data_IF_228727497726
#
_entry.id   IF_228727497726
#
_cell.length_a   1.000
_cell.length_b   1.000
_cell.length_c   1.000
_cell.angle_alpha   90.00
_cell.angle_beta   90.00
_cell.angle_gamma   90.00
#
_symmetry.space_group_name_H-M   'P 1'
#
loop_
_entity.id
_entity.type
_entity.pdbx_description
1 polymer ?
#
# COMPACT_ATOMS: atom_id res chain seq x y z
N UNK A 1 8.29 -6.09 10.69
CA UNK A 1 8.77 -6.11 9.36
C UNK A 1 9.77 -4.72 8.56
N UNK A 2 10.72 -4.90 8.94
CA UNK A 2 11.90 -5.46 8.05
C UNK A 2 11.95 -4.55 6.73
N UNK A 3 13.02 -3.23 7.13
CA UNK A 3 13.32 -2.78 5.97
C UNK A 3 13.71 -3.74 4.54
N UNK A 4 12.91 -3.30 3.50
CA UNK A 4 13.41 -4.10 2.34
C UNK A 4 14.42 -3.61 1.86
N UNK A 5 15.65 -4.37 2.12
CA UNK A 5 16.90 -3.81 1.10
C UNK A 5 16.82 -3.25 0.14
N UNK A 6 17.32 -1.98 -0.48
CA UNK A 6 17.23 -1.68 -2.00
C UNK A 6 18.00 -2.32 -2.58
N UNK A 7 18.04 -3.46 -2.64
CA UNK A 7 19.00 -5.31 -3.71
C UNK A 7 17.92 -5.83 -3.88
N UNK A 8 16.50 -6.15 -2.83
CA UNK A 8 16.08 -6.59 -3.39
C UNK A 8 14.61 -6.83 -3.94
N UNK A 9 14.61 -5.01 -4.03
CA UNK A 9 13.72 -4.41 -5.02
C UNK A 9 14.46 -4.05 -6.35
N UNK A 10 15.90 -4.09 -6.56
CA UNK A 10 15.95 -3.66 -7.66
C UNK A 10 16.11 -5.42 -8.33
N UNK A 11 16.13 -6.75 -7.80
CA UNK A 11 16.17 -7.87 -8.26
C UNK A 11 14.85 -7.98 -8.30
N UNK A 12 13.75 -8.00 -8.16
CA UNK A 12 12.48 -8.03 -8.34
C UNK A 12 11.93 -7.28 -9.53
N UNK A 13 12.50 -6.10 -9.58
CA UNK A 13 12.23 -5.46 -10.73
C UNK A 13 12.56 -5.70 -11.72
N UNK A 14 14.04 -6.23 -11.59
CA UNK A 14 14.56 -6.63 -13.05
C UNK A 14 14.28 -8.15 -13.62
N UNK A 15 13.88 -9.08 -12.13
CA UNK A 15 12.80 -10.15 -12.54
C UNK A 15 11.34 -9.98 -13.75
N UNK A 16 10.94 -8.71 -13.01
CA UNK A 16 9.71 -8.18 -13.29
C UNK A 16 9.86 -8.49 -15.02
N UNK A 17 10.87 -7.30 -15.58
CA UNK A 17 11.35 -6.67 -16.89
C UNK A 17 11.90 -7.81 -17.33
N UNK A 18 12.64 -9.17 -17.09
CA UNK A 18 12.78 -10.12 -17.61
C UNK A 18 12.07 -11.14 -17.83
N UNK A 19 10.96 -11.52 -17.39
CA UNK A 19 9.93 -12.75 -17.51
C UNK A 19 8.69 -11.35 -18.38
N UNK A 20 8.47 -10.49 -18.19
CA UNK A 20 7.47 -9.84 -18.91
C UNK A 20 8.11 -9.05 -20.79
N UNK A 21 9.47 -9.54 -21.08
CA UNK A 21 9.64 -9.40 -22.11
C UNK A 21 10.36 -10.66 -22.62
N UNK A 22 10.52 -12.04 -21.75
CA UNK A 22 10.80 -13.17 -22.64
C UNK A 22 9.43 -13.73 -22.86
N UNK A 23 8.49 -13.34 -22.51
CA UNK A 23 7.37 -13.96 -22.92
C UNK A 23 6.59 -13.80 -24.40
N UNK A 24 6.58 -12.44 -24.65
CA UNK A 24 6.37 -11.92 -26.22
C UNK A 24 7.24 -12.51 -26.89
N UNK A 25 9.10 -12.63 -26.65
CA UNK A 25 9.98 -12.93 -27.35
C UNK A 25 9.73 -14.82 -27.91
N UNK A 26 9.58 -15.29 -26.71
CA UNK A 26 9.39 -16.84 -26.41
C UNK A 26 7.87 -16.63 -27.86
N UNK A 27 6.78 -16.01 -27.82
CA UNK A 27 5.76 -16.74 -28.65
C UNK A 27 6.19 -15.92 -30.11
N UNK A 28 7.32 -14.64 -30.21
CA UNK A 28 7.41 -14.41 -31.57
C UNK A 28 8.33 -15.45 -32.20
N UNK A 29 9.11 -16.16 -31.22
CA UNK A 29 10.23 -17.25 -31.63
C UNK A 29 9.61 -18.45 -32.11
N UNK A 30 8.70 -19.01 -31.46
CA UNK A 30 7.65 -20.32 -31.37
C UNK A 30 6.47 -19.88 -32.53
N UNK A 31 6.09 -18.62 -33.13
CA UNK A 31 5.37 -18.46 -34.62
C UNK A 31 6.49 -18.40 -35.77
N UNK A 32 7.53 -17.75 -35.16
CA UNK A 32 9.02 -17.90 -36.59
C UNK A 32 8.98 -19.93 -37.25
N UNK A 33 9.44 -20.15 -36.03
CA UNK A 33 9.55 -21.26 -35.98
C UNK A 33 8.32 -22.58 -37.30
N UNK A 34 7.01 -22.08 -36.87
CA UNK A 34 5.42 -22.47 -37.63
C UNK A 34 5.55 -22.20 -38.88
N UNK A 35 6.46 -21.25 -39.38
CA UNK A 35 6.40 -21.11 -40.74
C UNK A 35 5.42 -19.82 -41.15
N UNK A 36 4.69 -19.35 -40.53
CA UNK A 36 3.51 -18.37 -40.78
C UNK A 36 4.34 -16.67 -41.35
N UNK A 37 4.28 -16.54 -42.47
CA UNK A 37 4.68 -15.15 -42.91
C UNK A 37 3.77 -13.74 -42.45
N UNK A 38 3.75 -13.97 -41.00
CA UNK A 38 3.43 -12.84 -40.08
C UNK A 38 4.04 -11.33 -40.40
N UNK A 39 3.32 -10.26 -40.79
CA UNK A 39 4.56 -8.81 -41.32
C UNK A 39 5.16 -8.62 -40.13
N UNK A 40 6.36 -8.36 -40.05
CA UNK A 40 7.13 -8.58 -38.81
C UNK A 40 6.55 -7.14 -37.29
N UNK A 41 5.72 -6.12 -38.22
CA UNK A 41 5.38 -4.90 -37.33
C UNK A 41 4.43 -5.48 -36.16
N UNK A 42 3.65 -6.26 -36.53
CA UNK A 42 2.61 -6.47 -35.62
C UNK A 42 3.28 -7.36 -34.41
N UNK A 43 3.62 -7.96 -34.54
CA UNK A 43 4.22 -8.83 -33.13
C UNK A 43 4.99 -8.07 -32.27
N UNK A 44 6.17 -6.64 -33.30
CA UNK A 44 6.66 -6.15 -32.23
C UNK A 44 6.25 -5.31 -31.75
N UNK A 45 5.19 -4.31 -32.42
CA UNK A 45 4.33 -3.77 -31.85
C UNK A 45 3.55 -4.46 -30.32
N UNK A 46 2.89 -5.29 -30.21
CA UNK A 46 2.30 -5.68 -28.98
C UNK A 46 3.31 -6.09 -28.01
N UNK A 47 4.59 -6.69 -28.58
CA UNK A 47 5.76 -7.05 -27.41
C UNK A 47 6.11 -5.48 -27.08
N UNK A 48 6.36 -4.41 -27.49
CA UNK A 48 6.33 -3.34 -26.80
C UNK A 48 5.48 -2.70 -26.10
N UNK A 49 4.15 -3.02 -26.07
CA UNK A 49 2.65 -2.84 -25.53
C UNK A 49 2.82 -4.03 -24.59
N UNK A 50 2.88 -5.34 -24.29
CA UNK A 50 2.82 -6.00 -23.22
C UNK A 50 4.54 -5.64 -22.33
N UNK A 51 5.72 -5.24 -22.68
CA UNK A 51 6.70 -5.15 -21.90
C UNK A 51 6.47 -3.64 -21.36
N UNK A 52 5.52 -2.78 -21.96
CA UNK A 52 5.37 -1.46 -21.40
C UNK A 52 4.04 -1.44 -19.93
N UNK A 53 3.30 -2.62 -20.05
CA UNK A 53 2.23 -3.30 -19.17
C UNK A 53 3.16 -3.99 -17.68
N UNK A 54 3.85 -5.15 -18.75
CA UNK A 54 4.84 -5.27 -17.32
C UNK A 54 5.91 -4.61 -16.64
N UNK A 55 6.01 -3.65 -17.03
CA UNK A 55 7.18 -2.25 -16.10
C UNK A 55 5.95 -1.69 -15.35
N UNK A 56 4.81 -1.83 -15.72
CA UNK A 56 3.57 -0.97 -14.50
C UNK A 56 3.03 -1.40 -13.48
N UNK A 57 3.07 -3.23 -13.38
CA UNK A 57 2.60 -3.82 -12.61
C UNK A 57 3.39 -3.93 -11.43
N UNK A 58 4.34 -3.69 -11.17
CA UNK A 58 5.28 -4.03 -9.78
C UNK A 58 4.93 -3.14 -9.08
N UNK A 59 5.26 -1.36 -10.01
CA UNK A 59 5.15 -0.55 -9.11
C UNK A 59 3.90 -0.45 -8.67
N UNK A 60 2.43 -0.82 -9.10
CA UNK A 60 1.42 -0.81 -8.27
C UNK A 60 1.07 -1.49 -7.37
N UNK A 61 1.26 -3.44 -7.41
CA UNK A 61 1.83 -4.39 -6.44
C UNK A 61 2.35 -3.62 -5.20
N UNK A 62 3.98 -3.03 -5.33
CA UNK A 62 4.62 -2.33 -4.15
C UNK A 62 3.79 -1.39 -3.33
N UNK A 63 3.35 -0.31 -4.06
CA UNK A 63 2.09 0.80 -3.84
C UNK A 63 1.16 -0.04 -3.03
N UNK A 64 0.65 -1.01 -3.35
CA UNK A 64 -0.85 -1.79 -2.69
C UNK A 64 -0.43 -2.35 -1.46
N UNK A 65 0.95 -2.98 -1.23
CA UNK A 65 1.37 -3.10 -0.07
C UNK A 65 1.99 -2.54 0.82
N UNK A 66 2.10 -1.33 0.68
CA UNK A 66 2.53 -0.36 1.39
C UNK A 66 1.53 0.15 1.90
N UNK A 67 0.41 0.48 1.20
CA UNK A 67 -0.96 0.98 1.75
C UNK A 67 -1.65 0.42 2.85
N UNK A 68 -1.51 -1.18 2.42
CA UNK A 68 -2.18 -2.22 2.95
C UNK A 68 -0.94 -2.44 4.68
N UNK A 69 0.02 -1.96 4.62
CA UNK A 69 1.03 -1.98 5.94
C UNK A 69 0.45 -0.79 6.76
N UNK A 70 0.02 0.51 6.05
CA UNK A 70 -0.47 1.59 6.82
C UNK A 70 -1.96 1.05 7.09
N UNK A 71 -2.75 0.83 6.80
CA UNK A 71 -3.90 0.59 7.30
C UNK A 71 -3.93 -0.36 8.31
N UNK A 72 -2.84 -1.66 8.57
CA UNK A 72 -2.45 -2.56 9.69
C UNK A 72 -2.05 -1.45 10.77
N UNK A 73 -1.05 -0.63 10.65
CA UNK A 73 -0.46 0.26 11.36
C UNK A 73 -1.29 1.08 12.04
N UNK A 74 -2.55 1.77 11.21
CA UNK A 74 -3.58 2.64 11.38
C UNK A 74 -5.07 1.85 12.67
N UNK A 75 -5.26 0.69 12.07
CA UNK A 75 -5.84 -0.11 13.00
C UNK A 75 -5.67 -0.29 14.36
N UNK A 76 -4.30 -0.81 14.51
CA UNK A 76 -3.38 -1.05 16.18
C UNK A 76 -2.89 0.09 16.72
N UNK A 77 -2.96 1.71 15.63
CA UNK A 77 -2.92 2.78 16.68
C UNK A 77 -4.40 3.33 17.22
N UNK A 78 -5.46 2.65 16.58
CA UNK A 78 -7.10 2.99 16.60
C UNK A 78 -7.42 2.18 18.30
N UNK A 79 -6.96 0.74 18.61
CA UNK A 79 -6.51 0.05 19.28
C UNK A 79 -5.67 0.42 20.45
N UNK A 80 -4.59 1.02 20.40
CA UNK A 80 -3.91 1.40 20.93
C UNK A 80 -4.17 3.26 21.53
N UNK A 81 -5.11 3.85 21.19
CA UNK A 81 -5.43 5.03 21.76
C UNK A 81 -6.86 4.49 22.50
N UNK A 82 -7.27 3.87 22.40
CA UNK A 82 -8.46 3.29 22.80
C UNK A 82 -8.05 2.94 24.93
N UNK A 83 -6.90 2.05 24.17
CA UNK A 83 -6.48 1.52 25.93
C UNK A 83 -5.71 2.52 26.10
N UNK A 84 -5.01 3.66 25.99
CA UNK A 84 -4.36 4.67 26.48
C UNK A 84 -5.25 5.89 26.90
N UNK A 85 -6.69 5.92 26.62
CA UNK A 85 -7.68 6.78 26.78
C UNK A 85 -8.23 5.89 28.34
N UNK A 86 -7.97 4.47 28.34
CA UNK A 86 -8.57 3.74 29.55
C UNK A 86 -7.75 3.93 30.32
N UNK A 87 -6.33 4.11 30.17
CA UNK A 87 -4.89 3.77 31.39
C UNK A 87 -5.57 5.73 32.14
N UNK A 88 -5.75 6.49 31.53
CA UNK A 88 -5.74 7.99 31.50
C UNK A 88 -7.07 7.74 32.35
N UNK A 89 -8.00 7.34 32.23
CA UNK A 89 -9.28 7.31 32.73
C UNK A 89 -9.08 6.49 34.36
N UNK A 90 -7.98 5.79 34.37
CA UNK A 90 -7.95 4.85 35.83
C UNK A 90 -6.85 5.73 36.31
N UNK A 91 -6.27 6.70 36.41
CA UNK A 91 -5.77 7.57 37.27
C UNK A 91 -4.42 7.58 37.22
N UNK A 92 -3.63 7.04 35.95
CA UNK A 92 -2.17 7.42 35.34
C UNK A 92 -1.82 8.20 34.82
N UNK A 93 -0.93 9.01 35.09
CA UNK A 93 -0.40 10.15 34.42
C UNK A 93 0.13 9.72 32.77
N UNK A 94 -0.10 10.67 32.07
CA UNK A 94 0.47 10.49 30.54
C UNK A 94 1.13 9.51 29.99
N UNK A 95 2.55 9.96 30.45
CA UNK A 95 3.50 8.97 29.90
C UNK A 95 3.45 7.70 30.32
N UNK A 96 2.88 7.60 31.70
CA UNK A 96 3.14 6.20 32.37
C UNK A 96 1.66 5.27 31.26
N UNK A 97 0.78 6.10 31.22
CA UNK A 97 -0.55 5.54 30.74
C UNK A 97 -0.02 5.14 29.63
N UNK A 98 0.53 5.76 28.23
CA UNK A 98 1.58 5.53 26.87
C UNK A 98 2.21 4.08 27.07
N UNK A 99 3.14 4.51 27.90
CA UNK A 99 4.00 2.87 28.60
C UNK A 99 2.96 1.97 28.57
N UNK A 100 1.96 2.23 29.65
CA UNK A 100 1.00 0.98 30.12
C UNK A 100 0.28 0.34 28.93
N UNK A 101 -0.18 0.84 27.93
CA UNK A 101 -0.65 1.06 27.17
C UNK A 101 0.20 0.28 25.87
N UNK A 102 1.11 0.48 25.24
CA UNK A 102 1.87 -0.16 24.43
C UNK A 102 2.65 -1.85 24.80
N UNK A 103 2.52 -2.21 26.59
CA UNK A 103 2.66 -3.53 26.79
C UNK A 103 1.63 -4.36 26.71
N UNK A 104 0.14 -3.65 26.25
CA UNK A 104 -0.53 -5.50 26.22
C UNK A 104 -0.72 -6.05 25.13
N UNK A 105 -0.08 -5.67 23.96
CA UNK A 105 0.09 -6.58 23.18
C UNK A 105 1.57 -6.60 22.34
N UNK A 106 1.67 -8.21 21.79
CA UNK A 106 2.87 -8.07 21.36
C UNK A 106 3.28 -8.36 20.00
N UNK A 107 2.62 -7.71 19.03
CA UNK A 107 2.89 -6.95 17.90
C UNK A 107 3.71 -5.89 17.31
N UNK A 108 4.28 -6.22 15.97
CA UNK A 108 5.42 -5.67 16.21
C UNK A 108 5.02 -4.14 16.01
N UNK A 109 4.13 -3.80 15.59
CA UNK A 109 3.52 -2.56 15.57
C UNK A 109 3.81 -1.85 17.48
N UNK A 110 3.32 -2.28 18.45
CA UNK A 110 3.17 -2.26 19.72
C UNK A 110 4.41 -2.52 20.41
N UNK A 111 5.66 -3.76 20.08
CA UNK A 111 7.36 -3.29 20.06
C UNK A 111 7.59 -2.24 20.04
N UNK A 112 7.78 -1.80 18.59
CA UNK A 112 8.25 -0.52 17.83
C UNK A 112 7.55 1.25 18.75
N UNK A 113 6.40 0.90 19.11
CA UNK A 113 5.84 2.15 19.91
C UNK A 113 6.25 2.25 21.13
N UNK A 114 6.16 0.88 21.85
CA UNK A 114 7.52 0.58 23.33
C UNK A 114 8.59 1.46 22.95
N UNK A 115 9.32 0.68 21.86
CA UNK A 115 10.82 1.74 21.89
C UNK A 115 10.48 2.66 21.39
N UNK A 116 10.09 3.44 21.07
CA UNK A 116 9.88 5.00 20.86
C UNK A 116 9.83 5.75 21.70
N UNK A 117 8.66 4.97 23.03
CA UNK A 117 8.24 5.54 24.06
C UNK A 117 9.25 5.51 25.22
N UNK A 118 9.80 4.66 25.08
CA UNK A 118 11.17 4.29 25.63
C UNK A 118 12.69 4.67 25.18
N UNK A 119 12.96 4.92 24.22
CA UNK A 119 13.70 5.92 23.77
C UNK A 119 13.81 7.11 23.91
N UNK A 120 12.50 7.85 24.47
CA UNK A 120 12.26 9.48 24.68
C UNK A 120 12.49 9.35 26.23
N UNK A 121 12.22 8.40 26.70
CA UNK A 121 11.94 8.65 28.15
C UNK A 121 13.22 8.35 28.72
N UNK A 122 14.44 7.42 27.80
CA UNK A 122 16.10 7.50 28.60
C UNK A 122 16.53 8.91 27.58
N UNK A 123 16.23 9.80 26.66
CA UNK A 123 16.50 10.85 26.56
C UNK A 123 15.80 12.01 27.44
N UNK A 124 15.03 11.86 28.54
CA UNK A 124 14.88 12.57 29.38
C UNK A 124 13.34 13.42 28.52
N UNK A 125 12.86 13.06 27.73
CA UNK A 125 12.11 13.65 26.80
C UNK A 125 10.75 12.99 26.81
N UNK A 126 9.80 13.86 27.32
CA UNK A 126 8.08 12.91 27.60
C UNK A 126 7.83 12.30 26.56
N UNK A 127 7.25 11.02 27.00
CA UNK A 127 7.22 9.51 26.25
C UNK A 127 6.42 9.98 24.93
N UNK A 128 5.27 11.08 25.44
CA UNK A 128 4.67 11.42 24.05
C UNK A 128 5.88 12.10 22.64
N UNK A 129 7.17 12.53 22.56
CA UNK A 129 7.95 12.86 21.58
C UNK A 129 8.33 11.67 20.95
N UNK A 130 8.26 10.92 21.56
CA UNK A 130 8.99 9.28 20.83
C UNK A 130 7.93 9.17 19.95
N UNK A 131 6.47 8.95 20.01
CA UNK A 131 5.38 9.20 19.16
C UNK A 131 5.55 10.15 17.81
N UNK A 132 5.74 11.33 18.13
CA UNK A 132 6.11 12.45 17.00
C UNK A 132 7.13 11.81 16.22
N UNK A 133 8.09 10.87 16.64
CA UNK A 133 9.01 10.75 15.72
C UNK A 133 9.28 9.96 15.45
N UNK A 134 8.06 8.66 15.78
CA UNK A 134 7.61 7.68 15.24
C UNK A 134 6.82 7.62 13.86
N UNK A 135 5.61 8.96 14.43
CA UNK A 135 4.84 9.21 13.11
C UNK A 135 6.05 9.42 11.72
N UNK A 136 6.68 10.04 12.11
CA UNK A 136 7.88 11.12 10.68
C UNK A 136 8.21 9.93 10.26
N UNK A 137 9.17 8.42 11.14
CA UNK A 137 9.77 7.50 10.50
C UNK A 137 8.60 6.10 9.77
N UNK A 138 7.18 6.13 10.32
CA UNK A 138 6.44 5.14 9.51
C UNK A 138 5.55 5.89 8.99
N UNK A 139 5.47 7.47 8.40
CA UNK A 139 4.30 8.12 8.06
C UNK A 139 3.09 7.71 7.81
N UNK A 140 2.80 7.93 9.08
CA UNK A 140 1.62 7.91 10.06
C UNK A 140 1.13 8.88 10.88
N UNK A 141 0.01 10.01 10.23
CA UNK A 141 0.09 11.09 10.92
C UNK A 141 -0.51 11.21 12.02
N UNK A 142 -1.27 10.03 12.23
CA UNK A 142 -2.36 9.91 13.60
C UNK A 142 -1.78 9.71 14.94
N UNK A 143 -0.39 9.83 14.55
CA UNK A 143 0.35 9.41 15.87
C UNK A 143 1.17 10.63 16.07
N UNK A 144 1.19 11.35 15.40
CA UNK A 144 1.32 13.18 15.53
C UNK A 144 0.06 13.42 16.53
N UNK A 145 -1.20 13.26 16.00
CA UNK A 145 -1.94 14.29 16.41
C UNK A 145 -2.44 13.70 18.56
N UNK A 146 -1.51 12.43 18.70
CA UNK A 146 -1.43 12.23 19.75
C UNK A 146 -0.78 13.17 20.85
N UNK A 147 0.49 13.06 20.35
CA UNK A 147 1.66 13.99 20.55
C UNK A 147 0.78 15.58 21.21
N UNK A 148 -0.30 15.86 19.81
CA UNK A 148 -0.42 17.38 19.63
C UNK A 148 -1.92 17.22 20.89
N UNK A 149 -2.59 16.37 21.23
CA UNK A 149 -3.48 16.49 22.22
C UNK A 149 -2.77 16.41 24.09
N UNK A 150 -1.92 15.42 23.27
CA UNK A 150 -1.15 15.19 25.06
C UNK A 150 -0.61 16.79 25.52
N UNK A 151 -0.18 17.24 24.39
CA UNK A 151 0.66 19.06 24.94
C UNK A 151 -0.13 19.89 24.92
N UNK A 152 -1.49 19.59 24.76
CA UNK A 152 -2.49 20.49 24.64
C UNK A 152 -3.48 20.37 26.34
N UNK A 153 -3.53 19.49 26.89
CA UNK A 153 -3.88 18.84 27.91
C UNK A 153 -3.48 19.14 29.44
N UNK A 154 -4.41 19.75 30.20
CA UNK A 154 -4.31 20.24 31.43
C UNK A 154 -4.43 18.98 32.54
N UNK A 155 -5.65 18.35 32.36
CA UNK A 155 -6.32 17.28 33.08
C UNK A 155 -6.14 16.06 32.30
N UNK A 156 -5.41 15.10 33.07
CA UNK A 156 -6.21 13.63 32.33
C UNK A 156 -7.16 12.80 31.75
N UNK A 157 -8.29 13.72 32.64
CA UNK A 157 -9.47 13.09 31.98
C UNK A 157 -9.68 13.85 30.77
N UNK A 158 -9.89 14.89 30.49
CA UNK A 158 -9.68 15.64 29.09
C UNK A 158 -8.78 15.30 27.69
N UNK A 159 -7.58 14.47 28.25
CA UNK A 159 -6.82 14.17 27.53
C UNK A 159 -7.39 12.83 26.95
N UNK A 160 -8.02 12.13 27.49
CA UNK A 160 -8.75 10.63 27.79
C UNK A 160 -9.72 10.95 26.87
N UNK A 161 -10.52 11.79 27.01
CA UNK A 161 -12.05 11.94 26.03
C UNK A 161 -11.79 12.66 24.71
N UNK A 162 -10.06 13.53 24.67
CA UNK A 162 -9.97 13.83 23.48
C UNK A 162 -9.39 12.56 22.37
N UNK A 163 -8.71 11.84 22.95
CA UNK A 163 -7.78 10.60 22.53
C UNK A 163 -9.20 9.50 22.26
N UNK A 164 -10.61 9.17 23.11
CA UNK A 164 -11.15 8.50 22.61
C UNK A 164 -12.40 9.52 21.38
N UNK A 165 -12.73 10.51 21.39
CA UNK A 165 -13.02 10.89 20.17
C UNK A 165 -12.15 10.83 19.24
N UNK A 166 -10.62 10.98 19.04
CA UNK A 166 -9.94 11.08 18.22
C UNK A 166 -9.94 9.12 17.30
N UNK A 167 -10.39 8.32 18.68
CA UNK A 167 -10.47 6.54 18.12
C UNK A 167 -11.60 6.32 17.57
N UNK A 168 -12.49 7.09 17.93
CA UNK A 168 -13.79 6.81 17.15
C UNK A 168 -13.72 7.41 15.48
N UNK A 169 -13.51 8.59 15.37
CA UNK A 169 -12.72 8.92 14.33
C UNK A 169 -12.20 8.60 13.10
N UNK A 170 -11.11 7.72 13.54
CA UNK A 170 -10.30 6.45 12.89
C UNK A 170 -10.70 5.50 12.15
N UNK A 171 -11.73 4.63 13.45
CA UNK A 171 -12.52 3.81 13.51
C UNK A 171 -13.41 4.37 12.01
N UNK A 172 -14.25 5.27 12.31
CA UNK A 172 -15.61 5.62 10.97
C UNK A 172 -14.41 5.55 10.09
N UNK A 173 -12.80 6.48 9.81
CA UNK A 173 -12.75 6.49 8.49
C UNK A 173 -12.16 5.21 7.93
N UNK A 174 -11.63 4.02 9.03
CA UNK A 174 -11.21 2.87 8.65
C UNK A 174 -12.28 2.13 7.69
N UNK A 175 -13.61 2.41 8.32
CA UNK A 175 -15.09 1.77 7.75
C UNK A 175 -15.18 2.43 6.40
N UNK A 176 -15.08 3.50 6.73
CA UNK A 176 -15.57 4.72 5.01
C UNK A 176 -14.53 3.91 4.09
N UNK A 177 -13.19 3.68 4.48
CA UNK A 177 -12.20 3.35 3.55
C UNK A 177 -12.56 1.75 3.01
N UNK A 178 -12.56 1.41 3.92
CA UNK A 178 -13.52 -0.39 3.81
C UNK A 178 -14.46 -0.15 2.43
N UNK A 179 -15.76 0.63 3.04
CA UNK A 179 -16.34 0.52 2.18
C UNK A 179 -16.19 1.00 0.97
N UNK A 180 -15.25 1.89 0.83
CA UNK A 180 -14.74 2.47 -0.95
C UNK A 180 -13.60 1.47 -1.30
N UNK A 181 -12.97 0.42 -0.85
CA UNK A 181 -12.34 -0.45 -1.38
C UNK A 181 -13.24 -1.44 -2.05
N UNK A 182 -14.19 -2.03 -1.23
CA UNK A 182 -15.62 -2.98 -2.00
C UNK A 182 -16.00 -2.31 -3.37
N UNK A 183 -16.35 -0.71 -2.99
CA UNK A 183 -16.65 -0.42 -4.92
C UNK A 183 -15.47 -0.36 -5.38
N UNK A 184 -14.14 -0.08 -5.15
CA UNK A 184 -12.90 -0.04 -6.41
C UNK A 184 -12.69 -1.55 -6.76
N UNK A 185 -13.25 -2.66 -6.11
CA UNK A 185 -13.06 -4.12 -6.56
C UNK A 185 -13.70 -3.93 -7.62
N UNK A 186 -15.00 -3.41 -7.58
CA UNK A 186 -15.63 -3.52 -8.96
C UNK A 186 -15.56 -2.86 -10.30
N UNK A 187 -14.45 -1.60 -9.77
CA UNK A 187 -13.68 -1.10 -10.99
C UNK A 187 -12.54 -1.52 -11.40
N UNK A 188 -11.65 -2.61 -10.91
CA UNK A 188 -10.69 -2.88 -11.39
C UNK A 188 -10.97 -3.72 -12.60
N UNK A 189 -12.61 -4.65 -12.73
CA UNK A 189 -12.76 -5.53 -13.33
C UNK A 189 -13.27 -4.99 -14.88
N UNK A 190 -13.01 -3.65 -14.99
CA UNK A 190 -13.37 -2.48 -16.43
C UNK A 190 -12.05 -2.60 -16.87
N UNK A 191 -10.96 -3.02 -16.42
CA UNK A 191 -9.49 -2.58 -16.96
C UNK A 191 -9.30 -4.15 -17.91
N UNK A 192 -9.49 -5.74 -17.32
CA UNK A 192 -9.54 -6.72 -17.90
C UNK A 192 -10.67 -6.75 -19.22
N UNK A 193 -11.62 -6.06 -18.81
CA UNK A 193 -12.81 -6.21 -19.80
C UNK A 193 -12.43 -5.38 -21.06
N UNK A 194 -11.96 -4.45 -21.12
CA UNK A 194 -11.77 -3.04 -21.48
C UNK A 194 -10.71 -3.85 -22.98
N UNK A 195 -9.20 -4.54 -22.19
CA UNK A 195 -8.36 -5.03 -23.20
C UNK A 195 -8.90 -6.40 -23.75
N UNK A 196 -10.09 -6.84 -23.58
CA UNK A 196 -10.69 -8.68 -23.82
C UNK A 196 -11.40 -7.45 -25.31
N UNK A 197 -12.10 -6.39 -24.80
CA UNK A 197 -12.80 -6.02 -25.73
C UNK A 197 -12.01 -5.19 -27.19
N UNK A 198 -11.15 -4.83 -26.78
CA UNK A 198 -9.65 -4.40 -27.65
C UNK A 198 -9.32 -5.03 -28.46
N UNK A 199 -8.55 -6.69 -27.74
CA UNK A 199 -8.43 -7.98 -28.11
C UNK A 199 -9.39 -8.31 -29.39
N UNK A 200 -11.06 -8.23 -28.82
CA UNK A 200 -11.81 -9.07 -29.96
C UNK A 200 -12.20 -7.73 -30.74
N UNK A 201 -11.82 -6.56 -30.80
CA UNK A 201 -11.79 -5.19 -31.92
C UNK A 201 -10.53 -5.91 -33.13
N UNK A 202 -9.01 -5.72 -32.39
CA UNK A 202 -8.43 -6.17 -33.30
C UNK A 202 -8.75 -7.48 -33.90
N UNK A 203 -9.01 -8.34 -33.52
CA UNK A 203 -9.37 -9.76 -34.10
C UNK A 203 -10.46 -9.49 -35.53
N UNK A 204 -11.44 -8.60 -35.52
CA UNK A 204 -12.76 -8.29 -36.33
C UNK A 204 -11.85 -7.73 -37.54
N UNK A 205 -11.28 -6.60 -36.79
CA UNK A 205 -10.02 -5.61 -37.77
C UNK A 205 -9.56 -6.67 -39.14
N UNK A 206 -8.75 -7.09 -38.14
CA UNK A 206 -7.80 -8.27 -39.01
C UNK A 206 -8.35 -9.00 -40.14
N UNK A 207 -9.29 -9.60 -40.50
CA UNK A 207 -9.55 -10.05 -41.80
C UNK A 207 -9.84 -8.64 -43.15
N UNK A 208 -10.55 -7.60 -42.55
CA UNK A 208 -10.48 -6.16 -42.99
C UNK A 208 -9.47 -6.13 -43.86
N UNK A 209 -8.32 -5.67 -43.04
CA UNK A 209 -6.98 -5.45 -43.10
C UNK A 209 -6.45 -6.23 -44.12
N UNK A 210 -6.12 -6.94 -44.04
CA UNK A 210 -5.60 -8.27 -45.02
C UNK A 210 -6.31 -8.35 -46.25
N UNK A 211 -7.21 -8.05 -46.42
CA UNK A 211 -8.53 -8.38 -47.79
C UNK A 211 -7.92 -6.68 -48.36
N UNK A 212 -7.98 -5.93 -47.70
CA UNK A 212 -7.41 -4.73 -48.52
C UNK A 212 -6.25 -4.74 -48.77
N UNK A 213 -4.99 -5.05 -47.78
CA UNK A 213 -3.81 -4.96 -48.75
C UNK A 213 -3.59 -6.21 -49.79
N UNK A 214 -4.36 -6.98 -49.45
CA UNK A 214 -4.27 -7.98 -51.16
C UNK A 214 -4.99 -7.78 -52.10
N UNK A 215 -5.97 -6.36 -52.17
CA UNK A 215 -6.65 -5.52 -52.97
C UNK A 215 -5.90 -5.17 -54.00
N UNK A 216 -4.71 -4.49 -53.05
CA UNK A 216 -4.11 -3.30 -53.75
C UNK A 216 -2.27 -3.36 -54.57
N UNK A 217 -2.52 -4.52 -54.28
CA UNK A 217 -1.25 -5.45 -55.52
C UNK A 217 -1.92 -5.88 -57.08
#
# INVERSE_FOLDING_TARGET
>A
MARLSPARYVAYKIGGLVAGAAAPLLLGAVLMLLGTPVALVIPAGFALACAGVGFLVPDALIRQRAERAKAQVREAVTAYLTLTALSLRSGLGLDAALMEAARVADTWIWRTIYQALDHAVLARQPAWEGLRALSRELDVPELVDIADIAMTGSEGTAVADALMARARALRHQILAEQRGQANEINEKLVVPIALMGLTFLAMLFYPVISRLLETTI
#
